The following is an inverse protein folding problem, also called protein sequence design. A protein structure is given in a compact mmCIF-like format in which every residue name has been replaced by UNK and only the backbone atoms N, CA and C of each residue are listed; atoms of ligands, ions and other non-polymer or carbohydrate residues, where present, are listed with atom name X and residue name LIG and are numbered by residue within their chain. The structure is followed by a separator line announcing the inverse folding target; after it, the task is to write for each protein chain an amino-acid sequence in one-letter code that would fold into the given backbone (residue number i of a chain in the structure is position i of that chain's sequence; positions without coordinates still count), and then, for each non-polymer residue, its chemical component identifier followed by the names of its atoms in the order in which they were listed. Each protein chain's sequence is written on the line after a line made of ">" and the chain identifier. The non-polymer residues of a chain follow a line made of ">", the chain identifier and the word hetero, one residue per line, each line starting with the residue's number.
data_IF_996264600675
#
_entry.id   IF_996264600675
#
_cell.length_a   1.000
_cell.length_b   1.000
_cell.length_c   1.000
_cell.angle_alpha   90.00
_cell.angle_beta   90.00
_cell.angle_gamma   90.00
#
_symmetry.space_group_name_H-M   'P 1'
#
loop_
_entity.id
_entity.type
_entity.pdbx_description
1 polymer ?
#
# COMPACT_ATOMS: atom_id res chain seq x y z
N UNK A 1 9.62 6.66 -14.43
CA UNK A 1 8.39 7.36 -13.82
C UNK A 1 7.30 5.79 -13.58
N UNK A 2 7.06 5.31 -12.52
CA UNK A 2 6.35 4.12 -12.00
C UNK A 2 4.87 4.82 -11.38
N UNK A 3 3.82 3.77 -11.47
CA UNK A 3 2.60 3.99 -10.67
C UNK A 3 3.03 3.45 -9.26
N UNK A 4 2.44 4.07 -7.81
CA UNK A 4 2.20 3.16 -6.68
C UNK A 4 0.94 3.67 -6.28
N UNK A 5 0.64 2.40 -5.97
CA UNK A 5 -1.16 2.74 -5.29
C UNK A 5 -0.71 2.99 -3.53
N UNK A 6 -1.29 4.00 -3.03
CA UNK A 6 -1.26 4.14 -1.51
C UNK A 6 -2.38 4.08 -0.56
N UNK A 7 -2.51 2.63 -0.64
CA UNK A 7 -3.88 1.58 0.35
C UNK A 7 -2.83 0.08 0.22
N UNK A 8 -2.69 -0.34 1.48
CA UNK A 8 -2.76 -1.56 1.65
C UNK A 8 -4.44 -2.25 2.42
N UNK A 9 -5.18 -1.95 2.53
CA UNK A 9 -6.66 -1.81 3.01
C UNK A 9 -7.10 -3.08 2.30
N UNK A 10 -6.56 -4.30 2.62
CA UNK A 10 -7.18 -5.54 1.35
C UNK A 10 -8.42 -5.66 2.53
N UNK A 11 -8.99 -6.97 2.18
CA UNK A 11 -10.22 -7.80 2.91
C UNK A 11 -9.39 -8.03 4.38
N UNK A 12 -8.42 -8.58 4.71
CA UNK A 12 -8.37 -8.98 5.67
C UNK A 12 -7.82 -7.63 6.44
N UNK A 13 -7.46 -6.57 6.30
CA UNK A 13 -6.76 -5.30 7.13
C UNK A 13 -7.76 -4.33 7.46
N UNK A 14 -8.82 -4.27 6.20
CA UNK A 14 -10.19 -3.12 5.70
C UNK A 14 -11.40 -3.97 5.68
N UNK A 15 -11.91 -3.93 6.52
CA UNK A 15 -13.49 -4.88 6.24
C UNK A 15 -14.54 -4.01 5.65
N UNK A 16 -14.97 -4.83 4.89
CA UNK A 16 -16.26 -3.87 3.81
C UNK A 16 -17.33 -3.13 5.60
N UNK A 17 -17.88 -1.86 5.17
CA UNK A 17 -19.11 -1.64 6.12
C UNK A 17 -20.43 -1.89 5.56
N UNK A 18 -20.14 -2.31 3.87
CA UNK A 18 -21.90 -2.78 3.51
C UNK A 18 -21.41 -3.21 2.28
N UNK A 19 -22.62 -3.93 1.96
CA UNK A 19 -22.26 -4.84 0.05
C UNK A 19 -22.71 -3.77 -0.55
N UNK A 20 -22.11 -3.30 -1.54
CA UNK A 20 -22.36 -2.37 -2.88
C UNK A 20 -23.08 -3.07 -4.00
N UNK A 21 -24.34 -2.62 -3.59
CA UNK A 21 -24.87 -3.66 -5.07
C UNK A 21 -25.45 -2.98 -6.63
N UNK A 22 -24.65 -1.71 -6.39
CA UNK A 22 -25.01 -0.60 -7.41
C UNK A 22 -24.19 -0.53 -8.51
N UNK A 23 -23.43 0.38 -9.26
CA UNK A 23 -23.37 -0.27 -10.70
C UNK A 23 -21.88 -0.42 -10.12
N UNK A 24 -21.17 -1.25 -10.92
CA UNK A 24 -19.74 -1.72 -10.22
C UNK A 24 -18.51 -1.51 -10.27
N UNK A 25 -18.39 0.25 -10.66
CA UNK A 25 -17.66 0.96 -11.17
C UNK A 25 -17.05 1.50 -9.92
N UNK A 26 -15.41 1.91 -9.10
CA UNK A 26 -15.56 2.80 -8.18
C UNK A 26 -15.70 4.07 -8.38
N UNK A 27 -16.16 5.06 -9.70
CA UNK A 27 -17.32 6.19 -8.91
C UNK A 27 -18.17 6.21 -8.84
N UNK A 28 -18.77 5.22 -9.15
CA UNK A 28 -20.11 4.82 -8.37
C UNK A 28 -20.34 4.53 -6.80
N UNK A 29 -19.38 3.93 -6.47
CA UNK A 29 -19.03 3.18 -5.01
C UNK A 29 -19.01 4.53 -4.21
N UNK A 30 -18.16 5.59 -5.17
CA UNK A 30 -17.00 6.34 -4.58
C UNK A 30 -18.40 7.16 -3.52
N UNK A 31 -19.61 7.88 -4.23
CA UNK A 31 -20.55 8.52 -4.16
C UNK A 31 -21.41 8.19 -3.08
N UNK A 32 -20.97 6.61 -2.46
CA UNK A 32 -22.10 6.40 -1.69
C UNK A 32 -21.18 6.20 -0.18
N UNK A 33 -21.25 7.24 0.91
CA UNK A 33 -20.03 7.66 1.87
C UNK A 33 -18.17 7.25 1.64
N UNK A 34 -18.01 7.65 0.16
CA UNK A 34 -16.77 7.36 0.01
C UNK A 34 -16.44 5.68 -0.36
N UNK A 35 -17.25 5.11 -0.11
CA UNK A 35 -17.45 4.11 -1.22
C UNK A 35 -17.10 2.75 0.30
N UNK A 36 -17.50 1.42 -0.14
CA UNK A 36 -17.82 -0.12 1.14
C UNK A 36 -17.08 -0.40 1.90
N UNK A 37 -15.72 0.24 1.70
CA UNK A 37 -14.88 -0.64 3.06
C UNK A 37 -14.73 0.72 4.49
N UNK A 38 -14.44 0.05 4.95
CA UNK A 38 -14.39 0.89 6.58
C UNK A 38 -13.31 2.40 6.70
N UNK A 39 -12.51 2.14 5.63
CA UNK A 39 -11.44 3.20 6.07
C UNK A 39 -12.25 4.52 4.28
N UNK A 40 -12.85 5.34 4.32
CA UNK A 40 -13.70 6.42 3.80
C UNK A 40 -11.95 6.60 2.17
N UNK A 41 -11.14 6.64 2.76
CA UNK A 41 -9.75 6.49 1.86
C UNK A 41 -9.23 5.56 1.22
N UNK A 42 -10.19 4.64 1.64
CA UNK A 42 -9.49 3.14 0.91
C UNK A 42 -9.36 3.25 -0.72
N UNK A 43 -8.60 2.30 -1.31
CA UNK A 43 -8.87 1.77 -2.78
C UNK A 43 -10.65 0.94 -2.78
N UNK A 44 -11.25 1.74 -3.28
CA UNK A 44 -12.42 0.63 -3.61
C UNK A 44 -12.29 -0.72 -3.98
N UNK A 45 -11.47 -0.96 -5.48
CA UNK A 45 -11.31 -2.73 -5.73
C UNK A 45 -12.37 -2.77 -6.69
N UNK A 46 -12.85 -2.09 -7.43
CA UNK A 46 -14.23 -2.43 -8.13
C UNK A 46 -12.76 -1.94 -9.96
N UNK A 47 -12.00 -2.10 -9.43
CA UNK A 47 -11.00 -2.07 -10.97
C UNK A 47 -11.25 -1.36 -11.96
N UNK A 48 -12.03 0.11 -11.89
CA UNK A 48 -11.58 0.89 -13.58
C UNK A 48 -10.56 1.06 -14.05
N UNK A 49 -9.38 1.44 -12.76
CA UNK A 49 -7.95 2.21 -13.04
C UNK A 49 -7.15 0.17 -13.80
N UNK A 50 -8.04 -0.41 -13.67
CA UNK A 50 -6.94 -1.74 -14.73
C UNK A 50 -8.32 -1.59 -15.71
N UNK A 51 -8.98 -1.54 -16.29
CA UNK A 51 -9.89 -1.17 -17.36
C UNK A 51 -9.17 -0.12 -17.94
N UNK A 52 -7.88 0.92 -17.91
CA UNK A 52 -7.91 1.79 -18.85
C UNK A 52 -6.00 2.03 -18.66
N UNK A 53 -5.86 1.07 -18.01
CA UNK A 53 -4.42 0.21 -18.43
C UNK A 53 -4.04 -0.32 -19.74
N UNK A 54 -3.53 0.12 -20.66
CA UNK A 54 -3.60 -0.29 -22.06
C UNK A 54 -1.57 -0.88 -22.21
N UNK A 55 -1.41 -1.07 -20.65
CA UNK A 55 -0.19 -2.26 -20.29
C UNK A 55 -0.20 -3.38 -19.59
N UNK A 56 -2.03 -3.61 -19.27
CA UNK A 56 -1.75 -4.62 -18.75
C UNK A 56 -1.31 -4.87 -17.34
N UNK A 57 -0.95 -3.59 -16.19
CA UNK A 57 0.22 -3.49 -15.58
C UNK A 57 -0.55 -3.05 -13.65
N UNK A 58 -1.84 -3.05 -14.18
CA UNK A 58 -2.60 -2.83 -12.71
C UNK A 58 -3.50 -3.64 -12.52
N UNK A 59 -4.10 -4.27 -11.51
CA UNK A 59 -4.83 -5.89 -11.41
C UNK A 59 -5.37 -5.92 -9.67
N UNK A 60 -6.52 -6.01 -9.58
CA UNK A 60 -7.31 -5.98 -8.48
C UNK A 60 -6.92 -7.12 -8.18
N UNK A 61 -6.10 -7.10 -6.63
CA UNK A 61 -5.47 -8.62 -5.79
C UNK A 61 -6.50 -8.18 -4.38
N UNK A 62 -7.03 -9.33 -4.05
CA UNK A 62 -7.74 -9.37 -2.36
C UNK A 62 -8.46 -7.77 -2.34
N UNK A 63 -9.17 -7.47 -3.25
CA UNK A 63 -10.07 -5.69 -3.11
C UNK A 63 -9.06 -4.46 -2.68
N UNK A 64 -7.58 -4.49 -3.44
CA UNK A 64 -6.86 -3.73 -3.66
C UNK A 64 -6.05 -3.93 -4.63
N UNK A 65 -6.07 -2.74 -5.32
CA UNK A 65 -5.03 -2.57 -6.89
C UNK A 65 -3.60 -2.96 -6.71
N UNK A 66 -3.16 -2.93 -7.22
CA UNK A 66 -1.54 -3.43 -7.27
C UNK A 66 -0.77 -3.46 -8.73
N UNK A 67 -0.09 -2.88 -8.97
CA UNK A 67 0.68 -2.69 -9.93
C UNK A 67 1.97 -3.20 -10.08
N UNK A 68 2.02 -4.20 -11.36
CA UNK A 68 3.30 -4.78 -11.96
C UNK A 68 4.38 -3.43 -12.37
N UNK A 69 5.08 -3.23 -11.36
CA UNK A 69 6.27 -2.54 -12.10
C UNK A 69 6.95 -2.74 -13.32
N UNK A 70 6.74 -3.82 -14.03
CA UNK A 70 7.96 -4.22 -14.67
C UNK A 70 7.29 -4.08 -16.13
N UNK A 71 5.65 -3.67 -16.48
CA UNK A 71 4.57 -3.57 -16.98
C UNK A 71 4.45 -2.25 -17.34
N UNK A 72 4.49 -1.20 -16.00
CA UNK A 72 3.88 -0.28 -15.69
C UNK A 72 4.71 1.06 -16.89
N UNK A 73 4.49 1.85 -17.48
CA UNK A 73 5.30 2.70 -18.21
C UNK A 73 4.75 3.97 -17.13
N UNK A 74 4.17 4.43 -16.20
CA UNK A 74 3.89 5.82 -15.68
C UNK A 74 3.17 6.30 -16.51
N UNK A 75 2.23 6.04 -17.38
CA UNK A 75 1.63 7.24 -18.02
C UNK A 75 0.31 7.80 -17.63
N UNK A 76 -0.29 7.63 -16.36
CA UNK A 76 -0.76 8.22 -15.24
C UNK A 76 -2.71 8.07 -15.30
N UNK A 77 -2.76 6.92 -16.70
CA UNK A 77 -4.12 7.05 -16.50
C UNK A 77 -5.56 6.17 -15.66
N UNK A 78 -4.25 5.46 -15.07
CA UNK A 78 -4.76 4.79 -13.82
C UNK A 78 -5.11 6.03 -12.66
N UNK A 79 -4.08 6.93 -12.45
CA UNK A 79 -4.22 7.91 -11.51
C UNK A 79 -5.25 9.08 -11.60
N UNK A 80 -5.73 9.39 -13.40
CA UNK A 80 -6.80 10.36 -13.43
C UNK A 80 -7.99 9.56 -13.25
N UNK A 81 -8.39 8.45 -13.38
CA UNK A 81 -9.77 7.55 -13.17
C UNK A 81 -10.20 7.21 -11.98
N UNK A 82 -8.40 7.22 -10.88
CA UNK A 82 -9.13 7.37 -9.55
C UNK A 82 -9.71 7.72 -8.84
N UNK A 83 -11.38 7.74 -8.25
CA UNK A 83 -11.91 8.85 -7.20
C UNK A 83 -11.56 8.89 -6.38
N UNK A 84 -10.43 8.12 -5.81
CA UNK A 84 -10.10 7.98 -3.99
C UNK A 84 -8.46 8.73 -4.54
N UNK A 85 -8.61 9.03 -5.76
CA UNK A 85 -6.61 9.47 -5.73
C UNK A 85 -5.35 8.83 -4.98
N UNK A 86 -5.71 7.44 -4.82
CA UNK A 86 -4.62 6.74 -3.93
C UNK A 86 -3.62 6.15 -4.97
N UNK A 87 -4.24 6.71 -6.10
CA UNK A 87 -2.75 6.50 -7.21
C UNK A 87 -1.69 7.18 -7.57
N UNK A 88 -0.29 7.74 -7.07
CA UNK A 88 0.25 8.26 -7.33
C UNK A 88 1.24 8.15 -8.29
N UNK A 89 2.08 9.02 -9.18
CA UNK A 89 2.73 8.62 -10.25
C UNK A 89 4.19 9.06 -9.60
N UNK A 90 5.06 8.59 -9.95
CA UNK A 90 6.78 9.00 -10.15
C UNK A 90 7.00 8.82 -8.28
N UNK A 91 6.82 7.97 -7.99
CA UNK A 91 6.93 7.45 -6.46
C UNK A 91 8.79 7.38 -5.89
N UNK A 92 9.13 8.85 -6.60
CA UNK A 92 10.94 9.11 -6.55
C UNK A 92 11.89 7.34 -7.06
N UNK A 93 11.45 7.06 -7.88
CA UNK A 93 12.32 5.65 -8.80
C UNK A 93 12.26 4.54 -7.22
N UNK A 94 13.18 3.79 -8.06
CA UNK A 94 13.52 2.24 -7.33
C UNK A 94 14.16 2.05 -6.06
N UNK A 95 14.44 3.16 -5.48
CA UNK A 95 15.70 2.94 -4.63
C UNK A 95 14.93 4.01 -3.37
N UNK A 96 13.31 4.17 -3.62
CA UNK A 96 13.03 5.60 -2.80
C UNK A 96 11.96 5.12 -1.95
N UNK A 97 11.46 5.41 -0.29
CA UNK A 97 10.44 4.58 0.03
C UNK A 97 9.21 4.92 -0.74
N UNK A 98 8.29 4.38 -0.31
CA UNK A 98 6.78 4.72 -0.63
C UNK A 98 5.71 4.60 0.74
N UNK A 99 4.68 5.68 0.93
CA UNK A 99 3.71 5.64 1.97
C UNK A 99 2.27 4.42 0.97
N UNK A 100 2.23 3.73 1.73
CA UNK A 100 1.03 2.87 1.32
C UNK A 100 -0.02 2.98 2.06
N UNK A 101 -0.31 4.43 2.43
CA UNK A 101 -1.48 4.79 3.15
C UNK A 101 -1.80 6.22 2.45
N UNK A 102 -3.47 6.02 2.36
CA UNK A 102 -3.72 7.83 2.27
C UNK A 102 -5.08 8.03 3.00
N UNK A 103 -5.10 7.66 4.45
CA UNK A 103 -5.81 7.65 5.46
C UNK A 103 -5.76 8.94 6.30
N UNK A 104 -6.38 9.87 6.22
CA UNK A 104 -6.40 11.51 6.98
C UNK A 104 -7.06 11.31 8.28
N UNK A 105 -7.65 10.09 8.85
CA UNK A 105 -8.58 9.98 9.94
C UNK A 105 -7.16 10.49 11.10
N UNK A 106 -7.84 10.70 12.33
CA UNK A 106 -7.06 10.64 13.59
C UNK A 106 -7.16 8.93 13.91
N UNK A 107 -5.26 9.00 14.11
CA UNK A 107 -5.07 7.59 14.50
C UNK A 107 -5.81 6.66 15.42
N UNK A 108 -6.58 6.99 16.38
CA UNK A 108 -7.26 6.03 16.80
C UNK A 108 -8.37 5.66 15.90
N UNK A 109 -8.87 6.52 14.96
CA UNK A 109 -10.10 6.74 14.20
C UNK A 109 -9.37 5.38 12.54
N UNK A 110 -8.49 5.84 12.03
CA UNK A 110 -7.50 4.86 11.66
C UNK A 110 -7.79 3.69 11.30
N UNK A 111 -6.87 3.68 12.91
CA UNK A 111 -6.77 2.35 13.15
C UNK A 111 -7.93 1.26 12.92
N UNK A 112 -9.01 1.75 13.79
CA UNK A 112 -10.60 0.76 13.40
C UNK A 112 -11.23 0.56 12.54
N UNK A 113 -10.65 1.39 11.53
CA UNK A 113 -11.35 1.56 9.94
C UNK A 113 -10.57 0.49 9.19
N UNK A 114 -8.74 0.65 9.43
CA UNK A 114 -7.73 -0.39 8.94
C UNK A 114 -6.59 -0.28 9.28
N UNK A 115 -6.11 -1.87 9.95
CA UNK A 115 -5.44 -2.04 10.21
C UNK A 115 -4.05 -1.89 10.18
N UNK A 116 -3.58 -1.78 8.66
CA UNK A 116 -2.35 -1.24 8.08
C UNK A 116 -2.64 0.19 8.09
N UNK A 117 -3.04 1.51 8.74
CA UNK A 117 -3.45 2.66 8.64
C UNK A 117 -2.07 3.36 9.05
N UNK A 118 -1.86 4.64 8.34
CA UNK A 118 -1.15 5.81 9.46
C UNK A 118 -1.67 6.07 10.62
N UNK A 119 -1.36 6.33 11.51
CA UNK A 119 -1.23 6.95 13.08
C UNK A 119 -0.83 8.16 13.15
N UNK A 120 -0.09 8.78 12.46
CA UNK A 120 0.32 9.78 12.44
C UNK A 120 1.33 9.86 13.59
N UNK A 121 2.04 9.12 14.51
CA UNK A 121 2.80 8.65 14.89
C UNK A 121 3.72 9.97 15.02
N UNK A 122 4.28 10.23 14.01
CA UNK A 122 5.80 11.37 13.92
C UNK A 122 6.51 10.38 13.79
N UNK A 123 7.00 9.23 13.87
CA UNK A 123 8.26 8.28 14.07
C UNK A 123 9.04 8.47 12.86
N UNK A 124 8.32 8.39 11.43
CA UNK A 124 9.40 8.43 10.08
C UNK A 124 9.98 9.82 9.97
N UNK A 125 9.20 11.18 10.28
CA UNK A 125 9.63 12.52 10.47
C UNK A 125 10.75 12.39 11.36
N UNK A 126 10.71 12.22 12.40
CA UNK A 126 11.62 12.10 13.81
C UNK A 126 12.84 11.80 13.26
N UNK A 127 12.61 10.12 12.95
CA UNK A 127 14.17 9.34 12.00
C UNK A 127 14.44 10.07 10.44
N UNK A 128 14.02 10.71 9.92
CA UNK A 128 14.53 11.20 8.71
C UNK A 128 15.43 12.65 9.07
N UNK A 129 16.64 11.99 8.34
CA UNK A 129 17.71 13.09 8.77
C UNK A 129 17.81 14.17 7.66
N UNK A 130 16.90 13.64 6.71
CA UNK A 130 17.30 14.94 5.18
C UNK A 130 15.66 16.23 5.26
N UNK A 131 14.96 15.48 6.16
CA UNK A 131 13.81 16.64 6.40
C UNK A 131 12.96 16.04 5.24
N UNK A 132 12.51 14.91 4.88
CA UNK A 132 12.01 14.26 3.32
C UNK A 132 10.84 13.77 3.71
N UNK A 133 10.44 13.90 5.04
CA UNK A 133 8.75 13.25 5.21
C UNK A 133 8.47 13.89 6.32
N UNK A 134 7.01 14.10 6.42
CA UNK A 134 6.28 15.20 6.88
C UNK A 134 5.15 13.92 7.27
N UNK A 135 4.49 14.33 8.56
CA UNK A 135 3.24 14.42 8.89
C UNK A 135 1.96 15.43 8.24
N UNK A 136 1.69 15.33 6.98
CA UNK A 136 0.26 16.16 6.75
C UNK A 136 -0.99 15.71 6.63
N UNK A 137 -1.80 16.18 7.20
CA UNK A 137 -3.12 15.87 7.57
C UNK A 137 -3.42 14.25 8.11
N UNK A 138 -2.89 14.14 9.10
CA UNK A 138 -3.13 12.64 9.30
C UNK A 138 -2.22 11.38 9.02
N UNK A 139 -1.58 11.91 7.51
CA UNK A 139 -0.67 10.58 7.11
C UNK A 139 0.90 11.42 6.92
N UNK A 140 1.69 10.02 6.57
CA UNK A 140 3.34 10.49 6.43
C UNK A 140 3.20 10.68 5.11
N UNK A 141 4.05 11.73 4.20
CA UNK A 141 4.30 12.20 2.88
C UNK A 141 5.72 12.33 3.00
N UNK A 142 5.96 11.90 1.72
CA UNK A 142 7.67 12.06 1.42
C UNK A 142 7.61 13.19 0.31
N UNK A 143 8.65 13.92 0.40
CA UNK A 143 9.12 15.04 -0.81
C UNK A 143 10.22 14.22 -0.92
N UNK A 144 9.50 13.58 -2.49
CA UNK A 144 11.14 12.76 -3.15
C UNK A 144 12.24 13.55 -4.11
N UNK A 145 12.10 15.05 -3.82
CA UNK A 145 13.20 15.81 -4.10
C UNK A 145 14.38 16.03 -3.08
N UNK A 146 14.01 16.08 -1.76
CA UNK A 146 15.05 15.79 -0.67
C UNK A 146 15.32 14.51 -0.33
N UNK A 147 14.65 13.30 -0.72
CA UNK A 147 14.66 12.23 -0.19
C UNK A 147 15.66 11.65 -0.65
N UNK A 148 16.54 10.88 0.03
CA UNK A 148 17.58 10.45 -0.25
C UNK A 148 17.65 9.02 -0.53
N UNK A 149 16.56 8.55 -0.32
CA UNK A 149 16.43 6.79 -0.19
C UNK A 149 17.32 5.69 0.84
N UNK A 150 17.42 6.77 1.81
CA UNK A 150 18.12 6.07 2.85
C UNK A 150 16.97 4.50 3.68
N UNK A 151 16.54 5.10 3.41
CA UNK A 151 15.00 3.14 3.81
C UNK A 151 14.89 3.35 5.38
N UNK A 152 14.99 4.69 6.30
CA UNK A 152 15.30 4.73 7.88
C UNK A 152 13.60 4.79 8.54
N UNK A 153 13.21 5.51 7.69
CA UNK A 153 11.45 5.94 7.82
C UNK A 153 10.93 4.67 7.86
N UNK A 154 10.83 3.79 6.97
CA UNK A 154 10.57 2.72 6.56
C UNK A 154 10.42 1.62 7.72
N UNK A 155 11.57 1.23 8.04
CA UNK A 155 12.19 0.24 9.37
C UNK A 155 11.66 0.91 10.40
N UNK A 156 11.25 2.14 10.73
CA UNK A 156 10.77 2.65 11.91
C UNK A 156 9.52 2.74 12.39
N UNK A 157 8.93 2.30 10.74
CA UNK A 157 7.55 2.66 11.18
C UNK A 157 6.95 1.49 11.73
N UNK A 158 6.15 1.48 12.77
CA UNK A 158 5.48 0.45 13.51
C UNK A 158 4.03 -0.45 12.83
N UNK A 159 3.52 0.32 11.51
CA UNK A 159 2.52 -0.10 11.36
C UNK A 159 2.83 -0.52 10.37
N UNK A 160 4.98 -0.06 9.43
CA UNK A 160 5.09 -1.02 8.38
C UNK A 160 4.38 -0.42 6.79
N UNK A 161 3.61 0.64 6.97
CA UNK A 161 3.26 1.25 5.63
C UNK A 161 4.43 1.68 5.07
N UNK A 162 5.40 1.96 5.15
CA UNK A 162 6.88 2.88 4.31
C UNK A 162 7.26 1.51 3.91
N UNK A 163 7.28 1.41 2.53
CA UNK A 163 7.55 0.06 1.29
C UNK A 163 9.25 0.39 1.61
N UNK A 164 9.99 -0.08 1.29
CA UNK A 164 11.48 0.10 0.62
C UNK A 164 12.31 -1.18 0.59
N UNK A 165 12.84 -1.50 -0.47
CA UNK A 165 12.82 -1.15 -1.69
C UNK A 165 11.16 -1.39 -2.28
N UNK A 166 11.20 -0.70 -3.51
CA UNK A 166 10.10 -0.66 -4.29
C UNK A 166 9.74 -2.31 -5.13
N UNK A 167 10.79 -3.16 -4.94
CA UNK A 167 10.74 -4.08 -5.86
C UNK A 167 10.22 -4.80 -5.80
N UNK A 168 9.40 -5.52 -3.80
CA UNK A 168 8.18 -6.93 -4.05
C UNK A 168 7.64 -5.61 -3.87
N UNK A 169 6.35 -7.02 -3.50
CA UNK A 169 4.73 -6.63 -3.02
C UNK A 169 5.08 -5.80 -1.35
N UNK A 170 4.05 -5.21 -1.12
CA UNK A 170 3.88 -4.09 -0.13
C UNK A 170 3.59 -5.44 0.94
N UNK A 171 3.13 -6.39 0.60
CA UNK A 171 2.94 -7.58 1.96
C UNK A 171 3.16 -8.82 0.97
N UNK A 172 4.71 -8.87 0.66
CA UNK A 172 4.94 -10.71 0.84
C UNK A 172 4.53 -11.42 1.76
N UNK A 173 3.63 -12.54 1.44
CA UNK A 173 2.98 -13.55 2.53
C UNK A 173 4.60 -13.70 3.32
N UNK A 174 4.60 -13.07 4.82
CA UNK A 174 5.84 -14.06 5.75
C UNK A 174 5.90 -14.89 5.17
N UNK A 175 7.19 -15.30 4.09
CA UNK A 175 7.49 -16.61 4.35
C UNK A 175 7.34 -17.57 5.33
N UNK A 176 6.66 -18.63 5.25
CA UNK A 176 6.38 -19.33 6.15
C UNK A 176 7.53 -20.35 5.74
N UNK A 177 8.51 -20.26 4.59
CA UNK A 177 9.38 -20.55 4.30
C UNK A 177 10.49 -21.07 4.89
N UNK A 178 10.61 -20.00 5.75
CA UNK A 178 12.24 -19.93 6.48
C UNK A 178 11.73 -21.25 7.74
N UNK A 179 10.42 -21.99 7.79
CA UNK A 179 10.49 -22.73 8.75
C UNK A 179 10.28 -24.71 8.34
N UNK A 180 10.61 -24.83 6.95
CA UNK A 180 10.58 -25.96 6.32
C UNK A 180 12.10 -26.26 6.70
N UNK A 181 12.78 -25.46 5.94
CA UNK A 181 13.68 -26.02 5.58
C UNK A 181 15.43 -26.51 6.86
N UNK A 182 14.50 -25.71 8.53
CA UNK A 182 14.91 -26.45 9.65
C UNK A 182 14.78 -27.87 9.65
N UNK A 183 13.43 -28.11 9.23
CA UNK A 183 12.70 -29.14 10.06
C UNK A 183 13.29 -30.33 9.06
N UNK A 184 13.58 -30.28 7.96
CA UNK A 184 14.26 -31.29 6.56
C UNK A 184 15.92 -31.75 7.43
N UNK A 185 16.59 -30.91 8.06
CA UNK A 185 17.83 -30.87 8.85
C UNK A 185 17.59 -32.09 10.11
N UNK A 186 16.76 -32.17 10.63
CA UNK A 186 16.30 -32.71 11.61
C UNK A 186 15.96 -34.24 11.19
N UNK A 187 15.39 -34.49 10.49
CA UNK A 187 15.22 -35.48 10.36
C UNK A 187 15.95 -37.12 9.39
N UNK A 188 17.64 -36.59 9.22
CA UNK A 188 18.43 -36.82 8.77
C UNK A 188 19.05 -37.49 9.41
N UNK A 189 19.16 -37.01 10.73
CA UNK A 189 20.13 -37.26 11.75
C UNK A 189 19.65 -38.61 12.48
N UNK A 190 18.22 -38.71 12.87
CA UNK A 190 17.74 -39.84 13.24
C UNK A 190 17.40 -41.24 12.52
N UNK A 191 17.86 -41.30 11.39
CA UNK A 191 18.20 -42.09 10.78
C UNK A 191 19.40 -43.08 10.42
N UNK A 192 20.36 -42.65 11.06
CA UNK A 192 21.93 -43.84 11.31
C UNK A 192 22.09 -43.83 12.67
N UNK A 193 21.46 -44.37 13.47
CA UNK A 193 21.77 -45.37 14.84
C UNK A 193 20.69 -46.24 15.06
#
# INVERSE_FOLDING_TARGET
>A
KKAAVQCQGNSEHCKPSYEFKGIQTCAAAATLYGGPKTCTFACIGLGDCTKVCKFDAIHIVDGVAKVDKDKCTGCGACANICPKHVIMIDAGGPRKPVVMCSNQDKGPVAMKACTTSCIACGMCERTCKFDAIHVVDGVARIDYDKCKGCGMCAQKCPKHIILFPLKDDPNPPRSEEHTSELQTHHDLVCRLL
#
